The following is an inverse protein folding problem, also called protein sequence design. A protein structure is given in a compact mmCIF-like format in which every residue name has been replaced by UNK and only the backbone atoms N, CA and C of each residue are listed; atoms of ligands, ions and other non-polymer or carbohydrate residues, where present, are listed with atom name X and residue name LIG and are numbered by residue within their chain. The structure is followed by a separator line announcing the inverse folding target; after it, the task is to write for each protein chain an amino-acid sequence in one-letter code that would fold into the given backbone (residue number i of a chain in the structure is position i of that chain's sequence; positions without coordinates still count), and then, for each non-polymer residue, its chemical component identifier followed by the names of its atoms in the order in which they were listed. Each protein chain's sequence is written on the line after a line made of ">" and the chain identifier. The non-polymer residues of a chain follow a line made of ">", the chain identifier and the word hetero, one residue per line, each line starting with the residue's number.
data_IF_994588272323
#
_entry.id   IF_994588272323
#
_cell.length_a   1.000
_cell.length_b   1.000
_cell.length_c   1.000
_cell.angle_alpha   90.00
_cell.angle_beta   90.00
_cell.angle_gamma   90.00
#
_symmetry.space_group_name_H-M   'P 1'
#
loop_
_entity.id
_entity.type
_entity.pdbx_description
1 polymer ?
#
# COMPACT_ATOMS: atom_id res chain seq x y z
N UNK A 1 -20.40 23.28 -20.76
CA UNK A 1 -19.02 22.65 -19.90
C UNK A 1 -17.87 22.86 -20.56
N UNK A 2 -17.04 23.29 -20.45
CA UNK A 2 -15.43 22.92 -20.86
C UNK A 2 -14.84 22.11 -21.32
N UNK A 3 -14.43 21.97 -22.32
CA UNK A 3 -13.70 20.62 -22.26
C UNK A 3 -12.09 20.46 -21.78
N UNK A 4 -12.33 18.99 -21.20
CA UNK A 4 -11.10 18.99 -19.87
C UNK A 4 -9.79 19.29 -20.98
N UNK A 5 -8.92 19.78 -19.70
CA UNK A 5 -7.62 20.26 -20.54
C UNK A 5 -7.03 18.38 -20.56
N UNK A 6 -6.39 18.28 -21.53
CA UNK A 6 -5.92 17.11 -22.86
C UNK A 6 -4.41 17.29 -22.25
N UNK A 7 -3.09 16.70 -22.61
CA UNK A 7 -2.35 16.35 -23.16
C UNK A 7 -2.20 15.87 -24.47
N UNK A 8 -1.53 16.53 -25.23
CA UNK A 8 -1.21 16.62 -26.82
C UNK A 8 0.51 15.85 -27.06
N UNK A 9 0.84 15.24 -27.71
CA UNK A 9 2.23 14.87 -27.75
C UNK A 9 1.95 13.53 -29.25
N UNK A 10 2.62 13.61 -29.86
CA UNK A 10 2.94 12.96 -31.13
C UNK A 10 2.96 11.41 -31.03
N UNK A 11 2.41 11.05 -31.42
CA UNK A 11 2.13 9.11 -31.19
C UNK A 11 0.91 8.89 -29.80
N UNK A 12 0.16 10.14 -29.42
CA UNK A 12 -0.45 9.64 -28.35
C UNK A 12 -1.64 8.61 -28.98
N UNK A 13 -2.49 8.83 -29.90
CA UNK A 13 -3.61 8.05 -30.90
C UNK A 13 -3.16 6.83 -30.83
N UNK A 14 -1.70 6.59 -31.04
CA UNK A 14 -1.49 5.37 -31.33
C UNK A 14 -0.90 4.35 -30.24
N UNK A 15 -0.44 5.31 -29.28
CA UNK A 15 -0.51 5.01 -27.65
C UNK A 15 -1.71 4.30 -27.18
N UNK A 16 -2.80 5.11 -27.44
CA UNK A 16 -4.10 4.80 -26.84
C UNK A 16 -4.52 3.59 -27.50
N UNK A 17 -4.51 3.46 -29.08
CA UNK A 17 -5.11 2.25 -29.60
C UNK A 17 -3.93 0.96 -29.38
N UNK A 18 -2.95 0.35 -28.53
CA UNK A 18 -2.51 -0.34 -27.86
C UNK A 18 -3.36 -1.06 -26.75
N UNK A 19 -4.38 -0.01 -26.05
CA UNK A 19 -4.55 -0.54 -25.22
C UNK A 19 -6.50 -1.29 -25.42
N UNK A 20 -6.57 -1.05 -27.12
CA UNK A 20 -7.44 -1.93 -27.43
C UNK A 20 -7.30 -3.13 -28.34
N UNK A 21 -6.18 -3.03 -28.61
CA UNK A 21 -5.68 -4.22 -29.51
C UNK A 21 -6.08 -5.39 -28.62
N UNK A 22 -6.36 -6.71 -29.30
CA UNK A 22 -6.96 -8.01 -29.13
C UNK A 22 -5.56 -8.62 -29.14
N UNK A 23 -5.06 -9.23 -27.28
CA UNK A 23 -4.24 -10.12 -27.75
C UNK A 23 -3.94 -11.24 -28.99
N UNK A 24 -5.49 -11.66 -28.84
CA UNK A 24 -5.59 -12.79 -30.33
C UNK A 24 -5.51 -12.28 -31.88
N UNK A 25 -5.03 -10.97 -31.97
CA UNK A 25 -5.57 -10.44 -33.20
C UNK A 25 -3.98 -10.68 -34.31
N UNK A 26 -4.23 -9.87 -35.38
CA UNK A 26 -2.99 -10.30 -36.12
C UNK A 26 -2.04 -9.44 -36.27
N UNK A 27 -1.80 -8.73 -35.15
CA UNK A 27 -1.04 -7.81 -35.16
C UNK A 27 -0.05 -8.20 -33.38
N UNK A 28 -1.31 -8.87 -32.44
CA UNK A 28 -0.97 -9.64 -31.29
C UNK A 28 0.42 -10.59 -31.68
N UNK A 29 1.24 -10.32 -30.38
CA UNK A 29 2.58 -10.78 -30.81
C UNK A 29 2.34 -12.47 -29.84
N UNK A 30 2.04 -13.39 -31.02
CA UNK A 30 2.02 -14.92 -30.53
C UNK A 30 0.56 -15.46 -29.94
N UNK A 31 0.95 -17.05 -29.66
CA UNK A 31 -0.36 -17.17 -28.50
C UNK A 31 -0.19 -17.43 -27.43
N UNK A 32 -0.96 -16.19 -27.21
CA UNK A 32 -1.38 -16.15 -25.85
C UNK A 32 -2.72 -16.43 -25.67
N UNK A 33 -2.62 -17.36 -25.85
CA UNK A 33 -3.93 -18.42 -25.45
C UNK A 33 -5.20 -18.34 -26.23
N UNK A 34 -5.44 -18.14 -27.39
CA UNK A 34 -6.83 -17.50 -27.99
C UNK A 34 -7.81 -17.57 -27.81
N UNK A 35 -7.75 -19.32 -27.11
CA UNK A 35 -9.19 -20.51 -26.35
C UNK A 35 -8.43 -21.14 -25.02
N UNK A 36 -7.68 -20.07 -24.55
CA UNK A 36 -6.91 -20.62 -23.04
C UNK A 36 -8.22 -20.15 -22.30
N UNK A 37 -7.86 -21.06 -21.05
CA UNK A 37 -8.61 -20.88 -19.94
C UNK A 37 -8.53 -19.85 -19.02
N UNK A 38 -9.59 -19.17 -18.95
CA UNK A 38 -10.08 -17.55 -18.10
C UNK A 38 -8.68 -17.64 -16.65
N UNK A 39 -8.13 -16.73 -16.63
CA UNK A 39 -7.29 -16.73 -15.66
C UNK A 39 -8.07 -16.53 -14.18
N UNK A 40 -8.02 -17.40 -13.22
CA UNK A 40 -8.60 -17.73 -11.64
C UNK A 40 -8.72 -16.04 -10.74
N UNK A 41 -9.78 -16.03 -10.35
CA UNK A 41 -10.26 -14.73 -9.74
C UNK A 41 -10.01 -15.25 -7.94
N UNK A 42 -9.79 -16.49 -7.66
CA UNK A 42 -9.68 -16.99 -6.83
C UNK A 42 -8.27 -16.91 -5.97
N UNK A 43 -7.22 -17.43 -6.65
CA UNK A 43 -6.13 -17.58 -6.78
C UNK A 43 -5.15 -16.30 -6.69
N UNK A 44 -4.30 -16.28 -6.33
CA UNK A 44 -2.56 -15.49 -6.34
C UNK A 44 -2.24 -15.88 -7.72
N UNK A 45 -1.78 -14.29 -8.66
CA UNK A 45 -1.10 -14.74 -9.51
C UNK A 45 0.14 -14.34 -9.62
N UNK A 46 1.40 -14.71 -10.21
CA UNK A 46 2.50 -14.31 -10.21
C UNK A 46 2.80 -14.57 -11.90
N UNK A 47 2.81 -13.32 -12.66
CA UNK A 47 3.24 -13.31 -14.29
C UNK A 47 4.00 -12.72 -14.50
N UNK A 48 5.19 -13.64 -15.38
CA UNK A 48 6.47 -13.24 -15.68
C UNK A 48 6.18 -12.55 -17.19
N UNK A 49 6.42 -11.35 -17.86
CA UNK A 49 6.48 -10.50 -18.85
C UNK A 49 6.30 -9.18 -18.87
N UNK A 50 5.71 -8.49 -20.16
CA UNK A 50 5.46 -7.30 -20.68
C UNK A 50 3.92 -7.20 -19.93
N UNK A 51 4.11 -6.06 -18.95
CA UNK A 51 2.76 -5.79 -18.51
C UNK A 51 1.62 -5.15 -19.05
N UNK A 52 2.15 -4.48 -20.50
CA UNK A 52 0.95 -4.29 -21.54
C UNK A 52 0.05 -5.71 -21.92
N UNK A 53 0.96 -6.76 -22.43
CA UNK A 53 0.61 -7.95 -22.69
C UNK A 53 -0.17 -9.13 -21.58
N UNK A 54 0.03 -8.42 -20.23
CA UNK A 54 -0.40 -9.06 -19.30
C UNK A 54 -2.05 -8.36 -18.85
N UNK A 55 -2.16 -6.80 -19.24
CA UNK A 55 -3.08 -6.43 -18.70
C UNK A 55 -4.15 -6.64 -19.76
N UNK A 56 -3.56 -7.12 -20.80
CA UNK A 56 -5.09 -7.31 -22.05
C UNK A 56 -4.91 -8.52 -22.15
N UNK A 57 -4.59 -9.25 -21.79
CA UNK A 57 -5.07 -10.96 -20.90
C UNK A 57 -5.44 -10.92 -19.51
N UNK A 58 -5.34 -10.27 -18.62
CA UNK A 58 -6.41 -9.94 -17.35
C UNK A 58 -7.51 -8.99 -17.95
N UNK A 59 -7.80 -8.08 -18.65
CA UNK A 59 -8.57 -7.68 -19.02
C UNK A 59 -9.96 -8.74 -20.06
N UNK A 60 -9.88 -9.80 -19.99
CA UNK A 60 -10.93 -11.02 -20.25
C UNK A 60 -11.15 -11.28 -19.08
N UNK A 61 -10.15 -11.67 -18.18
CA UNK A 61 -10.90 -12.29 -16.71
C UNK A 61 -10.98 -11.96 -15.31
N UNK A 62 -10.83 -9.83 -15.70
CA UNK A 62 -10.48 -9.36 -13.86
C UNK A 62 -10.82 -8.34 -14.58
N UNK A 63 -11.79 -8.21 -15.47
CA UNK A 63 -12.93 -6.37 -16.10
C UNK A 63 -13.56 -6.16 -14.73
N UNK A 64 -13.12 -5.04 -14.17
CA UNK A 64 -14.28 -4.25 -12.98
C UNK A 64 -14.23 -5.46 -12.16
N UNK A 65 -12.96 -6.27 -11.52
CA UNK A 65 -12.83 -7.11 -10.43
C UNK A 65 -11.70 -6.59 -9.37
N UNK A 66 -10.85 -5.33 -9.84
CA UNK A 66 -9.64 -5.44 -8.90
C UNK A 66 -9.92 -4.01 -7.68
N UNK A 67 -10.03 -4.63 -6.85
CA UNK A 67 -10.12 -3.18 -5.83
C UNK A 67 -9.12 -1.97 -5.67
N UNK A 68 -7.83 -2.57 -5.59
CA UNK A 68 -6.85 -1.91 -5.86
C UNK A 68 -5.58 -1.98 -6.70
N UNK A 69 -5.48 -0.84 -7.48
CA UNK A 69 -3.97 -1.05 -8.24
C UNK A 69 -3.11 -0.36 -7.34
N UNK A 70 -1.90 -0.85 -6.91
CA UNK A 70 -0.40 -0.40 -6.64
C UNK A 70 1.03 -0.82 -7.52
N UNK A 71 1.11 0.82 -7.64
CA UNK A 71 2.37 0.74 -8.98
C UNK A 71 3.44 1.53 -8.78
N UNK A 72 4.48 1.59 -9.11
CA UNK A 72 5.86 1.52 -9.02
C UNK A 72 6.45 1.90 -10.54
N UNK A 73 6.03 2.80 -11.11
CA UNK A 73 6.50 2.68 -12.61
C UNK A 73 7.89 3.70 -12.75
N UNK A 74 8.71 3.42 -13.71
CA UNK A 74 10.22 3.92 -14.35
C UNK A 74 9.86 5.57 -13.84
N UNK A 75 10.83 6.36 -13.10
CA UNK A 75 10.41 7.85 -12.79
C UNK A 75 11.18 8.52 -14.08
N UNK A 76 11.81 7.95 -15.33
CA UNK A 76 12.72 8.55 -16.20
C UNK A 76 13.69 9.45 -15.34
N UNK A 77 14.46 8.55 -14.54
CA UNK A 77 15.32 10.12 -13.86
C UNK A 77 16.65 9.75 -15.13
N UNK A 78 17.20 8.76 -16.16
CA UNK A 78 18.08 9.05 -16.70
C UNK A 78 19.27 8.18 -16.05
N UNK A 79 18.88 7.45 -14.62
CA UNK A 79 20.23 7.01 -14.39
C UNK A 79 19.89 4.98 -14.82
N UNK A 80 21.41 4.89 -14.90
CA UNK A 80 21.87 3.27 -14.85
C UNK A 80 21.06 2.43 -14.58
N UNK A 81 19.75 2.09 -13.87
CA UNK A 81 19.16 1.14 -13.34
C UNK A 81 19.12 0.03 -13.80
N UNK A 82 19.07 -1.09 -12.89
CA UNK A 82 18.94 -2.28 -13.53
C UNK A 82 17.17 -2.81 -14.06
N UNK A 83 16.92 -1.91 -14.28
CA UNK A 83 15.44 -1.93 -15.05
C UNK A 83 15.46 -0.79 -15.90
N UNK A 84 14.40 -0.53 -17.09
CA UNK A 84 14.68 0.47 -17.63
C UNK A 84 13.65 1.84 -17.32
N UNK A 85 14.85 2.71 -16.94
CA UNK A 85 14.27 4.10 -16.44
C UNK A 85 14.65 4.97 -17.25
N UNK A 86 14.78 5.03 -18.58
CA UNK A 86 14.98 6.01 -19.37
C UNK A 86 14.13 6.14 -20.63
N UNK A 87 13.81 6.98 -21.11
CA UNK A 87 13.43 6.85 -22.54
C UNK A 87 13.95 7.73 -23.65
N UNK A 88 15.31 7.93 -23.04
CA UNK A 88 16.38 8.75 -24.14
C UNK A 88 15.68 9.70 -25.08
N UNK A 89 15.70 10.39 -25.95
CA UNK A 89 15.44 11.18 -27.01
C UNK A 89 13.71 11.76 -26.71
N UNK A 90 13.02 10.67 -26.11
CA UNK A 90 11.66 10.86 -26.27
C UNK A 90 11.34 11.10 -25.26
N UNK A 91 11.72 11.52 -23.74
CA UNK A 91 12.02 11.54 -22.82
C UNK A 91 10.29 11.79 -22.36
N UNK A 92 9.81 12.73 -21.76
CA UNK A 92 8.31 12.60 -21.40
C UNK A 92 7.39 12.08 -22.42
N UNK A 93 7.41 12.29 -23.65
CA UNK A 93 6.79 11.79 -24.40
C UNK A 93 6.98 10.34 -24.62
N UNK A 94 7.78 9.86 -24.73
CA UNK A 94 8.27 8.32 -24.38
C UNK A 94 7.32 7.70 -23.27
N UNK A 95 7.88 8.05 -21.93
CA UNK A 95 7.14 7.51 -20.99
C UNK A 95 5.71 7.77 -20.92
N UNK A 96 4.98 9.00 -21.83
CA UNK A 96 3.47 9.30 -21.44
C UNK A 96 2.88 8.23 -22.48
N UNK A 97 4.02 7.88 -23.25
CA UNK A 97 3.35 6.51 -24.49
C UNK A 97 3.24 5.30 -23.94
N UNK A 98 4.02 4.79 -22.95
CA UNK A 98 4.26 3.67 -22.43
C UNK A 98 3.46 4.16 -21.43
N UNK A 99 2.85 4.96 -20.45
CA UNK A 99 1.81 4.66 -19.44
C UNK A 99 0.35 4.70 -19.61
N UNK A 100 0.12 6.08 -20.67
CA UNK A 100 -1.46 5.98 -21.31
C UNK A 100 -2.27 4.13 -21.44
N UNK A 101 -1.65 3.82 -22.47
CA UNK A 101 -2.00 2.18 -22.69
C UNK A 101 -2.58 1.22 -21.41
N UNK A 102 -1.42 1.86 -20.62
CA UNK A 102 -1.55 0.69 -19.41
C UNK A 102 -2.60 1.22 -18.09
N UNK A 103 -2.82 2.77 -18.36
CA UNK A 103 -3.74 3.32 -17.29
C UNK A 103 -5.32 3.60 -18.22
N UNK A 104 -5.83 2.80 -19.01
CA UNK A 104 -6.61 2.97 -19.83
C UNK A 104 -7.22 1.54 -19.87
N UNK A 105 -6.05 0.72 -19.38
CA UNK A 105 -6.44 -0.97 -18.91
C UNK A 105 -6.86 -0.82 -17.48
N UNK A 106 -6.03 -0.29 -16.80
CA UNK A 106 -6.49 -0.12 -15.52
C UNK A 106 -7.67 0.02 -14.89
N UNK A 107 -8.13 1.40 -15.42
CA UNK A 107 -9.67 1.62 -15.60
C UNK A 107 -10.82 0.83 -16.10
N UNK A 108 -10.53 0.03 -16.82
CA UNK A 108 -11.07 -1.37 -17.48
C UNK A 108 -11.27 -2.39 -16.37
N UNK A 109 -10.08 -2.59 -15.70
CA UNK A 109 -9.92 -3.94 -14.89
C UNK A 109 -10.66 -3.13 -13.37
N UNK A 110 -10.31 -1.63 -12.95
CA UNK A 110 -11.03 -1.13 -11.39
C UNK A 110 -12.34 -1.50 -11.19
N UNK A 111 -13.01 -2.16 -10.58
CA UNK A 111 -14.25 -2.24 -9.60
C UNK A 111 -14.88 -0.64 -9.81
N UNK A 112 -16.20 -0.63 -9.41
CA UNK A 112 -16.55 0.70 -9.62
C UNK A 112 -16.15 1.54 -8.38
N UNK A 113 -15.98 0.99 -6.85
CA UNK A 113 -15.08 1.47 -5.69
C UNK A 113 -13.84 1.22 -5.81
N UNK A 114 -13.01 1.12 -6.96
CA UNK A 114 -11.44 0.63 -6.82
C UNK A 114 -10.96 1.77 -6.99
N UNK A 115 -9.41 1.55 -6.63
CA UNK A 115 -8.27 3.14 -6.62
C UNK A 115 -6.90 2.48 -7.36
N UNK A 116 -6.43 3.41 -7.73
CA UNK A 116 -5.19 3.86 -7.88
C UNK A 116 -3.98 3.86 -7.61
N UNK A 117 -3.56 3.98 -7.13
CA UNK A 117 -2.05 3.96 -6.55
C UNK A 117 -1.24 4.02 -7.21
N UNK A 118 -0.50 5.68 -7.60
CA UNK A 118 0.66 5.58 -8.45
C UNK A 118 1.81 6.25 -7.79
N UNK A 119 3.06 5.33 -7.39
CA UNK A 119 4.13 6.27 -6.98
C UNK A 119 5.12 6.87 -8.27
N UNK A 120 5.68 7.86 -7.70
CA UNK A 120 6.15 8.92 -8.46
C UNK A 120 6.85 10.01 -8.15
N UNK A 121 8.14 10.20 -8.36
CA UNK A 121 8.98 11.51 -8.31
C UNK A 121 8.53 13.18 -8.77
N UNK A 122 9.10 14.07 -8.65
CA UNK A 122 8.72 15.55 -9.04
C UNK A 122 9.01 15.72 -10.90
N UNK A 123 9.80 14.27 -11.43
CA UNK A 123 9.65 14.36 -12.79
C UNK A 123 8.80 14.25 -13.64
N UNK A 124 8.17 13.63 -13.47
CA UNK A 124 7.05 12.69 -13.78
C UNK A 124 5.57 13.32 -13.13
N UNK A 125 5.48 13.60 -11.90
CA UNK A 125 4.77 13.94 -11.59
C UNK A 125 3.38 14.47 -12.33
N UNK A 126 3.83 15.73 -12.50
CA UNK A 126 2.86 16.74 -13.51
C UNK A 126 2.25 15.98 -14.33
N UNK A 127 3.35 15.39 -15.64
CA UNK A 127 2.68 14.80 -16.42
C UNK A 127 1.86 13.61 -15.81
N UNK A 128 2.11 13.00 -15.07
CA UNK A 128 1.13 12.04 -14.76
C UNK A 128 -0.16 12.26 -14.22
N UNK A 129 -0.30 13.66 -13.43
CA UNK A 129 -1.71 13.83 -12.94
C UNK A 129 -1.94 14.43 -14.08
N UNK A 130 -1.49 15.12 -14.92
CA UNK A 130 -2.41 15.51 -16.48
C UNK A 130 -3.38 14.36 -16.81
N UNK A 131 -2.36 13.74 -17.37
CA UNK A 131 -2.40 11.91 -17.89
C UNK A 131 -3.58 11.63 -16.94
N UNK A 132 -3.31 10.83 -15.97
CA UNK A 132 -4.63 10.56 -14.76
C UNK A 132 -5.81 11.05 -14.92
N UNK A 133 -5.76 12.41 -14.67
CA UNK A 133 -7.27 13.62 -15.44
C UNK A 133 -7.90 13.18 -16.76
N UNK A 134 -7.02 12.76 -17.69
CA UNK A 134 -7.65 12.81 -18.58
C UNK A 134 -8.31 11.12 -18.87
N UNK A 135 -7.46 10.15 -17.98
CA UNK A 135 -7.88 8.84 -17.82
C UNK A 135 -8.88 8.41 -17.19
N UNK A 136 -8.96 8.91 -15.96
CA UNK A 136 -10.10 8.90 -14.91
C UNK A 136 -10.80 9.47 -14.87
N UNK A 137 -10.95 10.87 -15.17
CA UNK A 137 -11.81 11.76 -14.88
C UNK A 137 -11.03 12.93 -14.25
N UNK A 138 -10.89 14.41 -14.06
CA UNK A 138 -10.50 15.10 -12.72
C UNK A 138 -10.86 15.30 -11.45
N UNK A 139 -12.64 15.21 -11.32
CA UNK A 139 -13.60 15.12 -10.76
C UNK A 139 -13.34 13.16 -9.96
N UNK A 140 -12.67 12.56 -10.71
CA UNK A 140 -12.11 11.04 -9.61
C UNK A 140 -10.51 10.88 -8.78
N UNK A 141 -9.79 12.16 -9.62
CA UNK A 141 -8.58 12.65 -8.72
C UNK A 141 -9.24 12.53 -7.04
N UNK A 142 -8.47 11.43 -6.45
CA UNK A 142 -8.88 11.95 -4.87
C UNK A 142 -7.78 12.48 -4.23
N UNK A 143 -6.48 13.09 -5.01
CA UNK A 143 -5.04 13.64 -3.90
C UNK A 143 -4.11 13.00 -4.14
N UNK A 144 -3.11 13.59 -3.40
CA UNK A 144 -2.01 12.63 -3.43
C UNK A 144 -1.33 12.36 -2.22
N UNK A 145 -0.70 11.49 -1.80
CA UNK A 145 0.22 11.18 -0.54
C UNK A 145 1.62 11.87 -0.67
N UNK A 146 2.05 11.79 0.32
CA UNK A 146 3.25 12.18 0.50
C UNK A 146 4.75 11.30 0.92
N UNK A 147 5.16 10.20 0.57
CA UNK A 147 6.06 9.31 0.88
C UNK A 147 7.23 10.16 1.56
N UNK A 148 7.44 10.22 2.87
CA UNK A 148 8.95 10.58 3.21
C UNK A 148 9.88 9.93 3.09
N UNK A 149 10.79 9.61 1.97
CA UNK A 149 11.76 8.56 1.74
C UNK A 149 12.84 8.53 2.59
N UNK A 150 13.40 9.73 2.84
CA UNK A 150 14.78 9.79 4.26
C UNK A 150 14.60 10.65 4.71
N UNK A 151 15.50 10.37 6.06
CA UNK A 151 15.59 11.21 7.23
C UNK A 151 15.92 12.55 7.05
N UNK A 152 16.97 12.60 6.05
CA UNK A 152 17.56 13.86 5.51
C UNK A 152 19.09 13.92 4.95
N UNK A 153 19.52 14.32 4.74
CA UNK A 153 21.60 14.49 4.33
C UNK A 153 21.79 14.33 2.83
N UNK A 154 22.63 14.51 2.69
CA UNK A 154 23.21 14.28 0.95
C UNK A 154 23.56 15.77 0.43
N UNK A 155 24.27 15.69 -0.80
CA UNK A 155 25.42 17.14 -0.92
C UNK A 155 24.61 17.43 -2.48
N UNK A 156 23.44 18.07 -2.18
CA UNK A 156 22.24 18.41 -3.17
C UNK A 156 22.63 20.21 -3.41
N UNK A 157 22.53 20.70 -4.60
CA UNK A 157 22.88 21.89 -4.75
C UNK A 157 21.85 23.29 -4.21
N UNK A 158 20.64 22.81 -4.19
CA UNK A 158 19.45 23.35 -3.96
C UNK A 158 18.76 23.38 -2.18
N UNK A 159 18.47 22.07 -2.89
CA UNK A 159 17.91 21.08 -1.16
C UNK A 159 17.41 19.96 -1.59
N UNK A 160 17.04 19.07 -0.44
CA UNK A 160 17.65 17.54 -0.66
C UNK A 160 16.03 16.92 -0.79
N UNK A 161 15.74 16.40 -1.56
CA UNK A 161 14.77 15.71 -1.90
C UNK A 161 14.17 14.60 -1.14
N UNK A 162 13.16 14.90 -0.27
CA UNK A 162 12.99 13.84 1.09
C UNK A 162 11.97 13.22 0.74
N UNK A 163 11.33 13.18 -0.52
CA UNK A 163 10.07 12.44 -0.43
C UNK A 163 9.51 12.22 -2.15
N UNK A 164 8.55 10.96 -2.21
CA UNK A 164 8.11 10.71 -3.32
C UNK A 164 6.41 11.56 -3.22
N UNK A 165 6.10 11.43 -4.23
CA UNK A 165 4.08 11.14 -4.39
C UNK A 165 4.18 9.99 -4.69
N UNK A 166 2.32 9.65 -3.95
CA UNK A 166 1.62 8.66 -4.58
C UNK A 166 0.23 9.66 -5.16
N UNK A 167 -0.14 9.57 -6.20
CA UNK A 167 -1.12 10.10 -6.52
C UNK A 167 -2.18 9.24 -6.68
N UNK A 168 -3.34 9.08 -6.29
CA UNK A 168 -4.64 8.41 -6.53
C UNK A 168 -5.82 8.75 -7.07
N UNK A 169 -6.18 8.17 -8.06
CA UNK A 169 -7.43 8.40 -8.90
C UNK A 169 -7.90 7.08 -8.30
N UNK A 170 -9.67 6.99 -8.38
CA UNK A 170 -10.75 6.13 -8.12
C UNK A 170 -11.27 5.93 -9.60
N UNK A 171 -11.94 4.85 -9.91
CA UNK A 171 -12.79 4.14 -10.97
C UNK A 171 -13.85 5.49 -10.75
N UNK A 172 -14.89 5.43 -9.87
CA UNK A 172 -15.84 6.51 -9.43
C UNK A 172 -15.34 7.16 -7.98
N UNK A 173 -15.47 7.98 -7.75
CA UNK A 173 -14.90 9.13 -6.87
C UNK A 173 -15.87 8.65 -5.46
N UNK A 174 -17.67 8.80 -5.83
CA UNK A 174 -18.76 8.48 -5.07
C UNK A 174 -18.29 7.06 -4.44
N UNK A 175 -18.18 6.16 -5.40
CA UNK A 175 -18.37 5.00 -4.94
C UNK A 175 -17.04 4.53 -3.72
N UNK A 176 -15.85 5.01 -4.02
CA UNK A 176 -14.79 5.00 -3.04
C UNK A 176 -14.98 5.48 -1.46
N UNK A 177 -14.90 4.51 -0.30
CA UNK A 177 -15.02 4.27 0.77
C UNK A 177 -13.61 5.54 1.43
N UNK A 178 -14.00 6.02 2.91
CA UNK A 178 -12.83 6.55 3.13
C UNK A 178 -11.42 5.73 3.21
N UNK A 179 -9.91 6.64 3.65
CA UNK A 179 -8.81 5.81 3.45
C UNK A 179 -8.61 5.27 4.76
N UNK A 180 -8.59 4.29 5.58
CA UNK A 180 -8.55 3.96 6.61
C UNK A 180 -6.88 3.27 6.93
N UNK A 181 -6.74 3.77 8.27
CA UNK A 181 -5.23 3.23 9.14
C UNK A 181 -6.45 2.57 10.38
N UNK A 182 -5.38 1.92 10.85
CA UNK A 182 -5.21 1.61 12.66
C UNK A 182 -5.64 3.05 13.44
N UNK A 183 -6.54 2.69 14.41
CA UNK A 183 -6.82 3.74 15.53
C UNK A 183 -5.43 3.86 16.25
N UNK A 184 -4.87 5.64 16.01
CA UNK A 184 -3.75 5.50 16.83
C UNK A 184 -3.84 6.22 17.93
N UNK A 185 -3.01 5.76 19.17
CA UNK A 185 -3.15 6.24 20.42
C UNK A 185 -3.36 7.49 20.80
N UNK A 186 -3.87 8.32 21.54
CA UNK A 186 -4.47 7.25 22.94
C UNK A 186 -5.52 6.82 22.35
N UNK A 187 -6.25 5.71 22.58
CA UNK A 187 -7.03 5.09 22.15
C UNK A 187 -7.33 4.18 23.30
N UNK A 188 -8.67 4.05 23.59
CA UNK A 188 -9.33 3.69 25.32
C UNK A 188 -10.18 2.13 24.70
N UNK A 189 -9.51 1.14 25.17
CA UNK A 189 -10.56 -0.17 24.73
C UNK A 189 -10.73 -0.57 26.34
N UNK A 190 -11.60 -1.15 25.58
CA UNK A 190 -12.42 -2.00 27.21
C UNK A 190 -12.85 -3.35 26.52
N UNK A 191 -12.70 -4.06 27.39
CA UNK A 191 -13.76 -5.56 27.13
C UNK A 191 -15.10 -5.38 27.97
N UNK A 192 -16.09 -5.58 27.03
CA UNK A 192 -17.41 -5.14 27.54
C UNK A 192 -18.27 -6.38 27.19
N UNK A 193 -18.60 -7.57 28.00
CA UNK A 193 -19.45 -8.82 27.89
C UNK A 193 -18.50 -9.55 26.89
N UNK A 194 -17.52 -9.74 27.16
CA UNK A 194 -16.29 -10.90 26.45
C UNK A 194 -16.28 -10.37 25.25
N UNK A 195 -16.32 -8.88 24.55
CA UNK A 195 -16.07 -8.45 22.98
C UNK A 195 -15.35 -7.24 23.53
N UNK A 196 -14.06 -6.56 23.01
CA UNK A 196 -13.73 -5.66 23.15
C UNK A 196 -13.92 -4.31 22.47
N UNK A 197 -13.61 -3.74 22.89
CA UNK A 197 -14.49 -2.22 22.52
C UNK A 197 -13.47 -0.83 22.29
N UNK A 198 -13.47 -0.44 21.56
CA UNK A 198 -12.51 1.11 21.73
C UNK A 198 -13.66 2.10 22.13
N UNK A 199 -13.30 2.97 23.38
CA UNK A 199 -14.96 3.35 23.75
C UNK A 199 -14.08 4.80 23.84
N UNK A 200 -15.26 5.92 22.97
CA UNK A 200 -15.50 6.97 23.02
C UNK A 200 -15.98 7.87 23.63
N UNK A 201 -15.58 8.30 24.68
CA UNK A 201 -16.61 8.87 26.11
C UNK A 201 -16.54 10.25 26.18
N UNK A 202 -15.63 11.00 24.54
CA UNK A 202 -15.72 12.28 24.61
C UNK A 202 -16.04 12.86 23.20
N UNK A 203 -17.23 11.64 22.04
CA UNK A 203 -17.80 12.14 21.17
C UNK A 203 -18.65 12.93 21.11
N UNK A 204 -19.51 13.42 22.32
CA UNK A 204 -20.70 14.60 22.66
C UNK A 204 -21.07 15.49 23.41
N UNK A 205 -19.94 16.32 22.85
CA UNK A 205 -19.62 18.03 23.58
C UNK A 205 -20.68 18.89 23.44
N UNK A 206 -20.29 19.62 24.05
CA UNK A 206 -20.97 21.21 23.84
C UNK A 206 -20.11 22.19 24.07
N UNK A 207 -20.12 23.26 22.77
CA UNK A 207 -19.48 24.63 22.81
C UNK A 207 -19.50 25.58 23.67
N UNK A 208 -18.52 26.35 24.79
CA UNK A 208 -19.15 27.68 25.46
C UNK A 208 -18.56 28.43 25.03
N UNK A 209 -19.19 29.26 24.24
CA UNK A 209 -18.42 30.74 23.46
C UNK A 209 -17.87 30.58 22.30
N UNK A 210 -17.79 31.74 21.77
CA UNK A 210 -17.55 31.60 20.14
C UNK A 210 -16.24 31.92 19.90
N UNK A 211 -15.33 32.16 20.51
CA UNK A 211 -13.61 31.96 20.45
C UNK A 211 -12.46 31.14 21.34
N UNK A 212 -13.15 30.34 21.73
CA UNK A 212 -12.11 29.72 22.62
C UNK A 212 -12.20 28.07 22.25
N UNK A 213 -10.84 28.06 21.37
CA UNK A 213 -10.35 26.30 21.65
C UNK A 213 -9.96 25.86 22.99
N UNK A 214 -10.82 24.82 23.29
CA UNK A 214 -10.34 24.18 24.83
C UNK A 214 -11.95 24.55 25.86
N UNK A 215 -12.75 25.22 25.50
CA UNK A 215 -13.74 25.39 26.10
C UNK A 215 -15.50 24.12 25.81
N UNK A 216 -14.78 23.57 25.21
CA UNK A 216 -15.87 22.26 25.04
C UNK A 216 -16.12 21.49 26.10
N UNK A 217 -17.01 21.30 26.41
CA UNK A 217 -17.42 20.05 27.82
C UNK A 217 -18.28 18.87 27.43
N UNK A 218 -18.22 17.89 28.06
CA UNK A 218 -18.88 16.57 27.91
C UNK A 218 -20.46 17.00 28.19
N UNK A 219 -20.81 16.81 27.10
CA UNK A 219 -22.54 16.80 27.38
C UNK A 219 -22.56 15.26 28.24
N UNK A 220 -23.87 15.76 28.95
CA UNK A 220 -24.21 14.30 29.87
C UNK A 220 -25.36 14.08 29.14
N UNK A 221 -25.98 12.98 29.19
CA UNK A 221 -26.70 12.00 29.02
C UNK A 221 -28.13 12.87 29.58
N UNK A 222 -28.74 13.49 30.73
CA UNK A 222 -29.65 14.21 30.63
C UNK A 222 -30.12 15.29 30.55
N UNK A 223 -28.96 16.00 30.12
CA UNK A 223 -28.81 17.62 29.65
C UNK A 223 -28.93 17.81 27.87
N UNK A 224 -28.96 16.47 26.94
CA UNK A 224 -29.10 16.39 25.68
C UNK A 224 -29.99 17.21 25.41
N UNK A 225 -31.49 16.66 26.12
CA UNK A 225 -32.69 17.45 25.33
C UNK A 225 -32.30 18.72 25.38
N UNK A 226 -32.31 19.06 26.61
CA UNK A 226 -32.12 21.00 26.83
C UNK A 226 -31.07 21.64 25.89
N UNK A 227 -30.03 20.98 25.54
CA UNK A 227 -28.77 21.21 24.69
C UNK A 227 -29.09 21.09 23.24
N UNK A 228 -29.54 19.47 22.89
CA UNK A 228 -28.94 19.51 21.89
C UNK A 228 -30.81 19.19 20.87
N UNK A 229 -31.63 19.51 21.86
CA UNK A 229 -32.96 19.01 21.21
C UNK A 229 -33.31 17.82 21.62
N UNK A 230 -34.75 17.10 21.19
CA UNK A 230 -35.18 16.01 21.47
C UNK A 230 -34.91 15.08 20.51
N UNK A 231 -34.63 15.35 18.99
CA UNK A 231 -34.43 14.82 17.94
C UNK A 231 -33.19 13.97 18.19
N UNK A 232 -31.98 15.06 19.24
CA UNK A 232 -30.40 14.16 19.53
C UNK A 232 -30.92 13.47 20.23
N UNK A 233 -31.08 14.15 21.39
CA UNK A 233 -32.06 12.65 22.87
C UNK A 233 -32.35 11.14 22.53
N UNK A 234 -33.47 11.24 21.33
CA UNK A 234 -33.86 10.25 20.58
C UNK A 234 -32.64 9.07 20.10
N UNK A 235 -31.94 9.93 19.34
CA UNK A 235 -30.94 9.04 18.55
C UNK A 235 -30.31 8.68 19.62
N UNK A 236 -29.63 9.11 20.69
CA UNK A 236 -28.87 8.83 21.69
C UNK A 236 -29.72 7.08 22.09
N UNK A 237 -30.73 7.86 22.76
CA UNK A 237 -31.78 6.20 23.20
C UNK A 237 -32.16 5.07 22.33
N UNK A 238 -31.92 5.77 21.19
CA UNK A 238 -31.87 4.82 20.07
C UNK A 238 -30.44 3.77 20.00
N UNK A 239 -29.31 4.49 20.10
CA UNK A 239 -28.21 4.05 20.22
C UNK A 239 -27.96 3.49 21.51
N UNK A 240 -28.07 3.83 22.63
CA UNK A 240 -28.46 2.93 24.03
C UNK A 240 -29.00 1.98 23.86
N UNK A 241 -29.97 1.67 23.45
CA UNK A 241 -31.12 0.31 22.85
C UNK A 241 -30.58 -0.42 22.18
N UNK A 242 -29.63 -0.32 20.85
CA UNK A 242 -28.89 -0.57 19.85
C UNK A 242 -27.53 -1.43 21.07
N UNK A 243 -27.25 -0.96 21.41
CA UNK A 243 -25.81 -1.65 22.58
C UNK A 243 -24.87 -1.25 21.68
N UNK A 244 -24.82 0.30 20.70
CA UNK A 244 -23.78 0.88 20.41
C UNK A 244 -23.41 2.02 21.23
N UNK A 245 -24.09 2.26 21.97
CA UNK A 245 -23.53 3.58 23.29
C UNK A 245 -24.14 2.90 24.67
N UNK A 246 -23.31 3.10 25.81
CA UNK A 246 -23.51 3.16 27.05
C UNK A 246 -23.70 4.61 27.63
N UNK A 247 -24.22 4.35 28.83
CA UNK A 247 -24.36 5.37 30.43
C UNK A 247 -23.15 4.86 31.25
N UNK A 248 -22.22 5.80 31.26
CA UNK A 248 -21.14 5.84 32.63
C UNK A 248 -21.58 6.52 33.20
N UNK A 249 -21.85 6.44 34.44
CA UNK A 249 -21.65 7.38 35.70
C UNK A 249 -20.37 8.63 35.85
N UNK A 250 -20.38 9.67 35.91
CA UNK A 250 -19.57 10.76 35.55
C UNK A 250 -19.77 11.81 36.72
N UNK A 251 -18.25 11.96 37.11
CA UNK A 251 -17.85 13.04 38.14
C UNK A 251 -18.99 12.98 39.59
N UNK A 252 -18.53 14.06 40.50
CA UNK A 252 -19.17 14.07 41.53
C UNK A 252 -20.51 14.18 41.59
N UNK A 253 -21.39 13.40 42.39
CA UNK A 253 -22.50 13.60 42.45
C UNK A 253 -23.15 14.91 42.78
N UNK A 254 -24.51 15.20 42.71
CA UNK A 254 -24.97 16.60 43.37
C UNK A 254 -25.01 16.76 44.87
N UNK A 255 -25.48 17.99 45.35
CA UNK A 255 -26.12 17.91 46.40
C UNK A 255 -27.50 17.16 46.71
N UNK A 256 -27.95 16.30 46.10
CA UNK A 256 -29.15 15.29 46.63
C UNK A 256 -28.45 13.61 46.06
N UNK A 257 -26.84 13.47 46.12
CA UNK A 257 -26.27 12.35 45.93
C UNK A 257 -26.18 11.86 44.40
N UNK A 258 -27.10 12.28 43.26
CA UNK A 258 -27.15 11.91 41.95
C UNK A 258 -25.68 12.13 40.95
N UNK A 259 -25.41 11.24 40.59
CA UNK A 259 -24.35 11.06 39.10
C UNK A 259 -24.87 11.93 37.97
N UNK A 260 -24.62 12.35 37.32
CA UNK A 260 -24.54 12.26 36.06
C UNK A 260 -23.73 11.40 34.73
N UNK A 261 -24.92 10.93 33.85
CA UNK A 261 -23.80 10.13 32.81
C UNK A 261 -23.24 10.77 31.96
N UNK A 262 -22.02 10.18 31.35
CA UNK A 262 -21.12 10.44 30.57
C UNK A 262 -22.02 9.50 29.31
N UNK A 263 -22.38 9.66 28.10
CA UNK A 263 -22.24 8.79 27.20
C UNK A 263 -21.17 7.89 26.30
N UNK A 264 -20.61 7.08 26.10
CA UNK A 264 -19.95 6.33 25.52
C UNK A 264 -20.41 5.84 24.23
N UNK A 265 -19.41 6.22 23.59
CA UNK A 265 -19.70 5.00 21.92
C UNK A 265 -18.71 4.26 21.97
N UNK A 266 -19.45 2.58 21.80
CA UNK A 266 -18.41 1.60 21.33
C UNK A 266 -18.13 1.25 20.03
N UNK A 267 -17.41 1.12 19.68
CA UNK A 267 -16.90 0.98 18.21
C UNK A 267 -16.17 -0.91 18.62
N UNK A 268 -16.33 -1.71 18.23
CA UNK A 268 -15.83 -3.15 17.90
C UNK A 268 -14.56 -2.57 17.51
N UNK A 269 -13.61 -3.40 18.44
CA UNK A 269 -12.19 -3.22 18.38
C UNK A 269 -11.73 -3.87 16.61
N UNK A 270 -12.34 -4.56 15.83
CA UNK A 270 -11.65 -4.61 14.57
C UNK A 270 -13.09 -4.06 13.68
N UNK A 271 -13.10 -3.30 14.05
CA UNK A 271 -13.92 -1.96 13.54
C UNK A 271 -13.60 -0.69 13.95
N UNK A 272 -12.42 -0.46 14.70
CA UNK A 272 -12.12 0.53 15.33
C UNK A 272 -10.62 1.05 14.31
N UNK A 273 -11.11 2.72 13.75
CA UNK A 273 -10.32 2.79 12.42
C UNK A 273 -10.19 3.99 12.59
N UNK A 274 -9.10 4.89 12.01
CA UNK A 274 -9.16 5.96 11.58
C UNK A 274 -8.58 6.75 10.48
N UNK A 275 -9.03 7.97 9.84
CA UNK A 275 -8.91 8.32 8.76
C UNK A 275 -6.87 8.46 8.36
N UNK A 276 -6.40 8.28 7.20
CA UNK A 276 -5.20 8.53 7.38
C UNK A 276 -4.70 9.77 6.74
N UNK A 277 -3.73 9.96 7.26
CA UNK A 277 -3.16 11.18 6.67
C UNK A 277 -2.62 10.85 5.51
N UNK A 278 -2.09 12.72 5.14
CA UNK A 278 -1.69 12.80 3.44
C UNK A 278 0.06 12.68 3.32
N UNK A 279 0.50 12.35 4.78
CA UNK A 279 2.30 12.40 5.21
C UNK A 279 2.26 11.25 5.58
N UNK A 280 3.00 9.87 4.67
CA UNK A 280 3.34 8.40 4.89
C UNK A 280 4.68 8.54 5.38
N UNK A 281 5.39 8.04 6.31
CA UNK A 281 6.69 8.06 7.08
C UNK A 281 7.04 6.59 6.54
N UNK A 282 7.69 6.55 5.51
CA UNK A 282 8.09 5.22 5.23
C UNK A 282 9.25 5.46 4.37
N UNK A 283 10.52 4.79 5.11
CA UNK A 283 11.64 5.19 4.42
C UNK A 283 12.13 4.14 3.38
N UNK A 284 12.97 4.62 2.25
CA UNK A 284 13.08 4.14 1.54
C UNK A 284 14.27 2.81 2.16
N UNK A 285 15.12 3.28 2.78
CA UNK A 285 16.22 1.96 3.24
C UNK A 285 15.24 0.92 4.02
N UNK A 286 13.76 0.85 4.65
CA UNK A 286 12.64 0.05 4.75
C UNK A 286 12.73 -1.07 4.06
N UNK A 287 12.87 -0.90 2.76
CA UNK A 287 12.47 -1.75 1.61
C UNK A 287 13.93 -2.86 2.03
N UNK A 288 14.95 -2.14 1.54
CA UNK A 288 16.38 -3.12 1.82
C UNK A 288 16.50 -3.69 2.89
N UNK A 289 16.06 -3.61 4.04
CA UNK A 289 15.85 -4.20 5.05
C UNK A 289 14.71 -5.78 5.48
N UNK A 290 13.66 -4.94 4.34
CA UNK A 290 12.77 -5.90 4.49
C UNK A 290 13.07 -7.24 3.32
N UNK A 291 13.87 -7.19 2.40
CA UNK A 291 14.70 -8.07 1.64
C UNK A 291 16.12 -8.75 2.72
N UNK A 292 16.39 -7.67 3.61
CA UNK A 292 17.61 -8.44 4.16
C UNK A 292 17.09 -9.41 5.13
N UNK A 293 16.09 -9.24 5.65
CA UNK A 293 15.25 -10.18 6.51
C UNK A 293 14.48 -11.28 5.81
N UNK A 294 14.35 -11.70 4.22
CA UNK A 294 14.50 -12.61 3.88
C UNK A 294 15.18 -13.41 3.16
N UNK A 295 16.73 -12.77 3.69
CA UNK A 295 17.94 -13.26 2.76
C UNK A 295 17.55 -13.18 1.38
N UNK A 296 17.36 -12.15 1.01
CA UNK A 296 17.70 -11.47 -0.31
C UNK A 296 18.60 -10.16 -0.17
N UNK A 297 18.73 -9.81 0.55
CA UNK A 297 19.58 -8.70 0.74
C UNK A 297 20.79 -8.22 -0.88
N UNK A 298 20.93 -7.27 -1.46
CA UNK A 298 21.73 -7.16 -2.17
C UNK A 298 21.51 -7.40 -3.52
N UNK A 299 20.44 -7.82 -4.01
CA UNK A 299 20.43 -8.11 -5.06
C UNK A 299 19.29 -7.42 -5.43
N UNK A 300 18.79 -6.49 -5.20
CA UNK A 300 17.47 -5.21 -5.97
C UNK A 300 18.17 -4.12 -5.01
N UNK A 301 18.35 -3.01 -5.90
CA UNK A 301 18.65 -1.35 -5.19
C UNK A 301 17.58 -0.81 -4.65
N UNK A 302 16.20 -0.62 -5.24
CA UNK A 302 15.15 -0.04 -4.81
C UNK A 302 13.85 -0.48 -4.68
N UNK A 303 13.91 -1.77 -3.88
CA UNK A 303 12.71 -2.13 -3.16
C UNK A 303 12.18 -0.90 -2.66
N UNK A 304 10.52 -1.11 -2.53
CA UNK A 304 9.71 0.02 -2.02
C UNK A 304 9.81 -0.84 -0.59
N UNK A 305 9.50 0.34 0.43
CA UNK A 305 8.96 -0.29 1.61
C UNK A 305 7.61 -0.68 2.12
N UNK A 306 8.05 -1.84 2.50
CA UNK A 306 6.75 -3.02 2.25
C UNK A 306 5.35 -2.32 3.81
N UNK A 307 5.95 -0.93 4.43
CA UNK A 307 4.81 -0.59 5.37
C UNK A 307 4.75 0.63 4.34
N UNK A 308 5.05 0.92 3.43
CA UNK A 308 4.33 1.65 2.40
C UNK A 308 3.13 1.26 2.01
N UNK A 309 3.46 0.00 0.78
CA UNK A 309 2.39 -0.60 0.42
C UNK A 309 0.89 -1.26 1.18
N UNK A 310 1.83 -1.66 2.32
CA UNK A 310 0.75 -2.64 3.26
C UNK A 310 0.03 -1.42 3.87
N UNK A 311 0.03 -0.22 3.91
CA UNK A 311 -0.39 1.28 4.63
C UNK A 311 -1.86 1.35 3.62
N UNK A 312 -0.72 1.30 2.36
CA UNK A 312 -2.13 1.92 1.05
C UNK A 312 -3.02 0.48 0.82
N UNK A 313 -2.61 -0.79 0.36
CA UNK A 313 -3.69 -1.41 0.58
C UNK A 313 -4.58 -1.57 1.42
N UNK A 314 -3.92 -1.73 2.59
CA UNK A 314 -5.04 -2.08 4.28
C UNK A 314 -6.03 -0.98 3.65
N UNK A 315 -5.54 0.34 3.46
CA UNK A 315 -6.70 1.48 3.31
C UNK A 315 -8.21 1.61 2.74
N UNK A 316 -7.81 0.69 1.76
CA UNK A 316 -8.93 0.21 0.71
C UNK A 316 -9.33 -0.92 0.75
N UNK A 317 -8.54 -1.49 2.16
CA UNK A 317 -9.01 -3.26 2.03
C UNK A 317 -8.93 -3.99 3.28
N UNK A 318 -9.48 -2.97 4.55
CA UNK A 318 -9.49 -3.21 6.11
C UNK A 318 -11.28 -3.59 6.54
N UNK A 319 -11.91 -3.81 5.68
CA UNK A 319 -13.42 -4.32 6.00
C UNK A 319 -13.47 -4.92 4.13
N UNK A 320 -12.87 -4.80 3.37
CA UNK A 320 -12.96 -5.62 2.32
C UNK A 320 -11.67 -6.85 2.20
N UNK A 321 -11.62 -7.90 2.97
CA UNK A 321 -10.76 -8.86 3.25
C UNK A 321 -10.51 -9.37 1.81
N UNK A 322 -11.36 -9.51 0.89
CA UNK A 322 -11.12 -10.81 -0.19
C UNK A 322 -11.13 -9.85 -1.63
N UNK A 323 -10.76 -8.51 -1.78
CA UNK A 323 -10.03 -7.90 -2.34
C UNK A 323 -9.02 -8.32 -3.26
N UNK A 324 -9.15 -8.19 -4.57
CA UNK A 324 -8.21 -8.14 -5.33
C UNK A 324 -6.98 -7.19 -5.85
N UNK A 325 -5.61 -7.37 -5.63
CA UNK A 325 -4.86 -6.39 -5.33
C UNK A 325 -4.25 -6.60 -6.56
N UNK A 326 -3.82 -5.26 -7.94
CA UNK A 326 -3.06 -5.41 -8.85
C UNK A 326 -1.79 -4.98 -8.76
N UNK A 327 -0.32 -5.41 -9.00
CA UNK A 327 0.70 -4.58 -9.21
C UNK A 327 1.21 -4.90 -10.46
N UNK A 328 1.27 -3.93 -11.77
CA UNK A 328 2.21 -4.72 -12.65
C UNK A 328 3.40 -3.64 -13.73
N UNK A 329 3.73 -3.40 -12.56
CA UNK A 329 5.30 -3.07 -11.95
C UNK A 329 5.87 -3.68 -10.57
N UNK A 330 5.81 -4.75 -10.33
CA UNK A 330 5.86 -5.09 -9.23
C UNK A 330 6.80 -5.20 -9.00
N UNK A 331 8.33 -5.25 -9.56
CA UNK A 331 9.54 -5.09 -9.26
C UNK A 331 10.04 -6.36 -8.29
N UNK A 332 10.48 -6.34 -7.28
CA UNK A 332 11.12 -7.26 -6.39
C UNK A 332 9.58 -8.10 -5.22
N UNK A 333 7.96 -7.77 -5.84
CA UNK A 333 7.15 -8.57 -5.04
C UNK A 333 6.75 -7.86 -3.66
N UNK A 334 7.12 -6.79 -3.34
CA UNK A 334 6.26 -6.14 -2.22
C UNK A 334 5.05 -6.26 -2.25
N UNK A 335 4.51 -5.51 -3.26
CA UNK A 335 2.88 -5.64 -3.10
C UNK A 335 2.62 -7.29 -2.65
N UNK A 336 3.04 -8.22 -3.25
CA UNK A 336 2.47 -9.71 -2.53
C UNK A 336 2.90 -9.68 -1.71
N UNK A 337 4.03 -9.80 -0.74
CA UNK A 337 4.60 -9.85 0.41
C UNK A 337 3.48 -9.02 1.17
N UNK A 338 3.15 -7.92 1.11
CA UNK A 338 2.25 -6.97 2.04
C UNK A 338 0.86 -7.53 2.07
N UNK A 339 0.12 -7.97 0.81
CA UNK A 339 -1.15 -8.85 0.66
C UNK A 339 -0.99 -10.38 1.95
N UNK A 340 -0.08 -11.07 1.90
CA UNK A 340 -0.07 -12.25 2.28
C UNK A 340 0.34 -11.73 3.70
N UNK A 341 0.81 -10.53 4.15
CA UNK A 341 1.12 -10.37 5.71
C UNK A 341 -0.31 -9.55 6.42
N UNK A 342 -0.91 -9.00 5.23
CA UNK A 342 -2.59 -8.18 6.16
C UNK A 342 -3.61 -9.46 5.61
N UNK A 343 -3.34 -10.91 5.16
CA UNK A 343 -4.29 -11.63 5.19
C UNK A 343 -3.81 -12.44 6.45
N UNK A 344 -2.79 -12.87 6.52
CA UNK A 344 -1.96 -13.42 7.96
C UNK A 344 -2.65 -12.55 9.24
N UNK A 345 -2.67 -10.96 9.37
CA UNK A 345 -3.18 -10.40 10.78
C UNK A 345 -4.49 -10.47 11.07
N UNK A 346 -5.29 -10.33 10.06
CA UNK A 346 -6.64 -10.17 9.96
C UNK A 346 -7.87 -10.93 9.16
N UNK A 347 -6.76 -12.43 8.98
CA UNK A 347 -7.55 -13.60 8.76
C UNK A 347 -8.31 -13.36 7.14
N UNK A 348 -8.05 -12.42 6.39
CA UNK A 348 -8.70 -12.34 5.16
C UNK A 348 -7.98 -12.80 4.08
N UNK A 349 -8.71 -12.99 3.05
CA UNK A 349 -8.44 -13.95 2.23
C UNK A 349 -8.26 -12.77 0.81
N UNK A 350 -8.07 -11.72 0.69
CA UNK A 350 -7.13 -10.81 -0.44
C UNK A 350 -6.28 -12.09 -1.30
N UNK A 351 -6.42 -11.08 -3.25
CA UNK A 351 -5.78 -11.91 -3.97
C UNK A 351 -4.75 -10.96 -4.28
N UNK A 352 -3.45 -11.34 -4.83
CA UNK A 352 -2.58 -10.67 -5.45
C UNK A 352 -2.26 -10.86 -7.25
N UNK A 353 -2.28 -9.80 -8.35
CA UNK A 353 -1.84 -9.83 -8.83
C UNK A 353 -0.73 -9.09 -9.85
N UNK A 354 0.29 -10.05 -9.59
CA UNK A 354 1.66 -9.13 -9.54
C UNK A 354 2.51 -9.82 -11.23
N UNK A 355 2.66 -8.55 -11.99
CA UNK A 355 3.54 -8.41 -13.18
C UNK A 355 4.52 -7.91 -13.33
N UNK A 356 5.68 -8.77 -14.15
CA UNK A 356 7.25 -8.04 -13.72
C UNK A 356 7.75 -8.76 -15.48
N UNK A 357 8.59 -8.06 -15.64
CA UNK A 357 9.28 -8.75 -16.70
C UNK A 357 10.39 -9.44 -16.25
N UNK A 358 11.33 -10.11 -16.66
CA UNK A 358 12.32 -10.99 -16.94
C UNK A 358 13.57 -10.48 -16.66
N UNK A 359 13.27 -9.18 -16.31
CA UNK A 359 14.95 -8.37 -16.22
C UNK A 359 15.86 -8.40 -15.66
N UNK A 360 17.01 -8.60 -16.50
CA UNK A 360 18.44 -9.48 -15.58
C UNK A 360 18.86 -8.51 -14.08
N UNK A 361 19.17 -9.35 -13.06
CA UNK A 361 19.19 -8.84 -11.95
C UNK A 361 20.48 -8.44 -11.96
N UNK A 362 21.21 -7.09 -11.81
CA UNK A 362 22.03 -6.68 -11.72
C UNK A 362 22.63 -6.46 -9.76
N UNK A 363 23.53 -7.05 -9.57
CA UNK A 363 23.89 -6.76 -8.14
C UNK A 363 24.44 -5.46 -7.82
N UNK A 364 23.64 -5.11 -6.44
CA UNK A 364 24.11 -3.84 -6.30
C UNK A 364 25.44 -3.48 -5.55
N UNK A 365 26.28 -2.77 -6.28
CA UNK A 365 27.91 -2.32 -6.06
C UNK A 365 28.50 -2.95 -4.55
N UNK A 366 28.90 -3.30 -4.16
CA UNK A 366 29.22 -3.08 -2.78
C UNK A 366 28.32 -4.08 -1.78
N UNK A 367 27.00 -4.08 -2.52
CA UNK A 367 26.66 -5.28 -1.31
C UNK A 367 27.15 -7.06 -0.94
N UNK A 368 27.65 -7.22 0.34
CA UNK A 368 27.98 -8.85 0.35
C UNK A 368 26.93 -9.53 0.15
N UNK A 369 26.99 -10.54 -0.71
CA UNK A 369 26.06 -11.69 -0.92
C UNK A 369 25.83 -12.79 -0.31
N UNK A 370 25.16 -13.08 0.54
CA UNK A 370 25.05 -14.05 1.60
C UNK A 370 25.68 -15.16 1.94
N UNK A 371 26.48 -15.60 0.10
CA UNK A 371 27.10 -17.01 0.53
C UNK A 371 28.65 -16.56 0.75
N UNK A 372 29.12 -15.17 0.91
CA UNK A 372 31.00 -14.74 1.53
C UNK A 372 30.89 -14.38 3.28
N UNK A 373 29.02 -14.61 3.54
CA UNK A 373 29.31 -14.10 5.16
C UNK A 373 29.71 -16.04 6.21
N UNK A 374 29.82 -16.74 5.04
CA UNK A 374 30.35 -18.17 5.98
C UNK A 374 31.76 -18.31 6.00
N UNK A 375 33.06 -17.59 5.52
CA UNK A 375 34.05 -17.67 5.15
C UNK A 375 34.85 -17.08 5.75
N UNK A 376 34.77 -15.77 6.70
CA UNK A 376 35.46 -15.00 7.95
C UNK A 376 35.37 -15.25 9.11
N UNK A 377 35.01 -16.21 9.92
CA UNK A 377 35.54 -16.09 11.23
C UNK A 377 37.04 -16.38 11.72
N UNK A 378 37.48 -15.82 12.57
CA UNK A 378 38.70 -15.19 12.96
C UNK A 378 39.85 -14.28 12.80
N UNK A 379 39.85 -13.69 12.78
CA UNK A 379 41.14 -12.50 13.46
C UNK A 379 40.42 -11.24 14.25
N UNK A 380 41.32 -11.75 15.77
CA UNK A 380 41.44 -10.48 16.36
C UNK A 380 42.48 -9.53 16.08
N UNK A 381 41.67 -8.16 16.51
CA UNK A 381 42.59 -6.84 16.67
C UNK A 381 42.53 -6.49 18.17
N UNK A 382 43.19 -6.20 19.34
CA UNK A 382 44.12 -5.96 20.02
C UNK A 382 43.94 -4.55 19.58
N UNK A 383 43.84 -3.45 20.53
CA UNK A 383 44.58 -2.24 20.85
C UNK A 383 43.50 -0.88 20.76
N UNK A 384 43.69 -0.33 21.13
CA UNK A 384 43.48 0.66 22.52
C UNK A 384 42.94 2.19 22.61
N UNK A 385 42.36 1.88 23.97
CA UNK A 385 42.03 3.46 24.99
C UNK A 385 41.74 4.57 24.39
N UNK A 386 40.64 5.11 24.70
CA UNK A 386 40.29 6.00 26.19
C UNK A 386 39.40 6.66 25.03
N UNK A 387 38.16 7.40 26.38
CA UNK A 387 37.45 8.26 26.70
C UNK A 387 36.06 8.30 27.33
N UNK A 388 36.17 8.72 28.33
CA UNK A 388 34.79 8.04 29.66
C UNK A 388 33.75 9.70 29.48
N UNK A 389 32.55 8.72 29.37
CA UNK A 389 30.95 9.49 29.57
C UNK A 389 30.25 8.54 30.02
N UNK A 390 29.29 8.96 30.70
CA UNK A 390 28.49 7.78 31.47
C UNK A 390 26.84 7.69 30.70
N UNK A 391 26.88 6.20 30.27
CA UNK A 391 25.44 5.60 30.48
C UNK A 391 24.18 6.32 30.18
N UNK A 392 23.79 5.09 29.15
CA UNK A 392 22.73 4.88 28.83
C UNK A 392 22.84 3.21 28.30
N UNK A 393 22.48 2.21 29.29
CA UNK A 393 22.50 0.53 28.73
C UNK A 393 21.37 0.92 27.78
N UNK A 394 21.28 -0.13 26.81
CA UNK A 394 20.88 -0.07 25.26
C UNK A 394 20.13 -1.65 26.04
N UNK A 395 18.78 -2.04 26.11
CA UNK A 395 18.53 -3.25 26.58
C UNK A 395 18.93 -4.58 25.41
N UNK A 396 19.48 -5.77 26.45
CA UNK A 396 19.80 -6.97 25.40
C UNK A 396 18.55 -7.66 24.58
N UNK A 397 18.30 -7.99 23.72
CA UNK A 397 17.22 -8.82 22.72
C UNK A 397 17.13 -8.72 21.99
N UNK A 398 18.02 -9.13 21.16
CA UNK A 398 17.52 -9.56 19.52
C UNK A 398 18.44 -10.33 19.30
N UNK A 399 18.30 -11.48 19.52
CA UNK A 399 18.63 -12.99 19.52
C UNK A 399 18.76 -12.94 17.41
N UNK A 400 20.19 -13.70 16.88
CA UNK A 400 20.17 -14.13 16.07
C UNK A 400 18.89 -15.18 15.52
N UNK A 401 17.74 -14.66 15.17
CA UNK A 401 16.76 -15.97 14.30
C UNK A 401 16.99 -15.52 12.67
N UNK A 402 18.01 -16.24 12.70
CA UNK A 402 18.37 -15.97 10.08
C UNK A 402 18.27 -18.11 10.51
N UNK A 403 16.86 -18.31 10.42
CA UNK A 403 16.60 -19.74 10.16
C UNK A 403 17.69 -20.05 8.71
N UNK A 404 17.90 -21.46 8.98
CA UNK A 404 18.65 -21.74 7.51
C UNK A 404 18.22 -20.86 6.48
N UNK A 405 19.39 -20.50 5.87
CA UNK A 405 19.13 -19.81 3.81
C UNK A 405 18.52 -21.22 2.73
N UNK A 406 17.03 -21.42 2.94
CA UNK A 406 16.65 -22.22 1.85
C UNK A 406 17.46 -21.92 0.52
N UNK A 407 17.96 -22.71 -0.11
CA UNK A 407 18.15 -22.52 -1.53
C UNK A 407 17.26 -22.29 -2.16
N UNK A 408 17.38 -21.37 -3.30
CA UNK A 408 15.88 -20.58 -3.76
C UNK A 408 15.53 -21.61 -5.01
N UNK A 409 14.48 -21.59 -5.00
CA UNK A 409 13.79 -22.71 -6.25
C UNK A 409 14.30 -22.98 -7.58
N UNK A 410 14.35 -21.78 -8.37
CA UNK A 410 15.51 -21.36 -9.24
C UNK A 410 16.46 -20.42 -9.15
N UNK A 411 17.44 -20.18 -9.86
CA UNK A 411 18.34 -19.43 -10.32
C UNK A 411 18.35 -17.78 -10.22
N UNK A 412 18.15 -17.18 -9.46
CA UNK A 412 18.06 -15.74 -9.36
C UNK A 412 18.92 -14.57 -9.90
N UNK A 413 18.17 -14.78 -11.67
CA UNK A 413 18.81 -14.45 -12.24
C UNK A 413 18.36 -12.98 -13.13
N UNK A 414 16.44 -12.88 -12.89
CA UNK A 414 16.29 -12.02 -13.16
C UNK A 414 15.23 -11.56 -11.82
N UNK A 415 14.86 -10.01 -11.94
CA UNK A 415 13.64 -9.45 -11.34
C UNK A 415 12.34 -10.39 -11.14
N UNK A 416 12.48 -11.04 -11.98
CA UNK A 416 10.60 -11.80 -11.63
C UNK A 416 10.85 -13.08 -10.60
N UNK A 417 12.11 -13.85 -11.03
CA UNK A 417 12.34 -14.85 -10.21
C UNK A 417 12.80 -14.21 -9.01
N UNK A 418 13.43 -13.16 -8.91
CA UNK A 418 13.60 -12.15 -7.41
C UNK A 418 12.04 -12.25 -6.67
N UNK A 419 11.20 -11.76 -7.55
CA UNK A 419 10.10 -11.73 -7.15
C UNK A 419 9.18 -12.98 -6.26
N UNK A 420 8.92 -14.16 -7.63
CA UNK A 420 8.92 -15.21 -7.07
C UNK A 420 9.65 -15.73 -5.58
N UNK A 421 10.47 -15.96 -5.29
CA UNK A 421 11.84 -16.05 -4.16
C UNK A 421 11.36 -15.24 -3.32
N UNK A 422 11.14 -14.35 -2.94
CA UNK A 422 10.55 -13.15 -2.19
C UNK A 422 9.14 -13.71 -1.45
N UNK A 423 8.20 -13.87 -2.54
CA UNK A 423 7.08 -14.76 -2.65
C UNK A 423 6.73 -15.83 -1.76
N UNK A 424 7.47 -16.82 -2.03
CA UNK A 424 8.15 -18.12 -1.44
C UNK A 424 8.76 -18.07 -0.07
N UNK A 425 9.51 -17.24 0.17
CA UNK A 425 10.32 -16.83 1.80
C UNK A 425 8.74 -16.03 2.25
N UNK A 426 8.47 -15.46 1.60
CA UNK A 426 7.68 -14.39 2.69
C UNK A 426 6.52 -15.26 3.19
N UNK A 427 6.07 -16.27 2.16
CA UNK A 427 4.64 -16.99 2.55
C UNK A 427 5.34 -17.97 3.90
N UNK A 428 6.51 -18.68 3.41
CA UNK A 428 6.83 -19.73 4.32
C UNK A 428 7.28 -19.41 5.69
N UNK A 429 7.58 -18.13 6.02
CA UNK A 429 7.43 -16.86 7.11
C UNK A 429 6.16 -17.50 8.06
N UNK A 430 5.41 -16.89 7.09
CA UNK A 430 4.17 -16.71 7.74
C UNK A 430 3.28 -17.75 7.93
N UNK A 431 3.52 -18.98 7.00
CA UNK A 431 2.90 -20.04 7.47
C UNK A 431 3.24 -20.71 8.53
N UNK A 432 4.54 -20.07 9.43
CA UNK A 432 5.46 -20.72 10.93
C UNK A 432 4.50 -20.32 11.94
N UNK A 433 3.68 -19.01 11.45
CA UNK A 433 2.59 -18.29 12.74
C UNK A 433 1.18 -18.60 12.75
N UNK A 434 0.96 -18.92 10.96
CA UNK A 434 -0.41 -18.98 10.47
C UNK A 434 -0.97 -19.93 9.61
N UNK A 435 -0.66 -21.46 10.10
CA UNK A 435 -1.25 -22.28 9.57
C UNK A 435 -2.29 -22.48 9.11
N UNK A 436 -2.84 -22.68 7.38
CA UNK A 436 -3.40 -22.73 6.49
C UNK A 436 -3.70 -21.45 6.14
N UNK A 437 -2.78 -20.34 6.41
CA UNK A 437 -2.95 -19.12 5.58
C UNK A 437 -2.76 -19.52 3.48
N UNK A 438 -3.28 -19.18 3.15
CA UNK A 438 -2.97 -19.32 1.87
C UNK A 438 -2.21 -18.55 0.96
N UNK A 439 -1.07 -19.16 0.76
CA UNK A 439 0.30 -18.60 0.24
C UNK A 439 0.60 -19.02 -0.80
N UNK A 440 0.22 -19.70 -1.57
CA UNK A 440 -0.07 -20.51 -3.04
C UNK A 440 -0.22 -19.50 -3.97
N UNK A 441 0.50 -19.54 -4.87
CA UNK A 441 0.37 -18.76 -6.18
C UNK A 441 0.70 -19.40 -7.17
N UNK A 442 0.03 -19.19 -8.50
CA UNK A 442 -0.34 -19.62 -10.03
C UNK A 442 1.30 -18.77 -10.61
N UNK A 443 2.66 -19.42 -11.37
CA UNK A 443 3.29 -19.35 -11.96
C UNK A 443 2.90 -18.77 -13.24
N UNK A 444 2.79 -18.01 -13.50
CA UNK A 444 2.31 -17.20 -15.50
C UNK A 444 3.59 -16.94 -15.92
N UNK A 445 3.92 -17.67 -17.05
CA UNK A 445 4.89 -16.99 -18.27
C UNK A 445 4.67 -16.60 -19.51
N UNK A 446 4.60 -15.37 -19.73
CA UNK A 446 4.11 -15.07 -21.00
C UNK A 446 4.88 -15.50 -22.16
N UNK A 447 4.57 -15.75 -23.70
CA UNK A 447 5.99 -15.29 -24.33
C UNK A 447 6.39 -13.72 -24.62
N UNK A 448 7.87 -14.01 -24.60
CA UNK A 448 8.67 -12.68 -25.47
C UNK A 448 7.50 -11.82 -26.25
N UNK A 449 7.42 -10.47 -26.30
CA UNK A 449 6.95 -10.21 -27.70
C UNK A 449 7.92 -10.22 -28.66
N UNK A 450 7.58 -10.69 -29.97
CA UNK A 450 8.33 -10.82 -31.38
C UNK A 450 9.04 -9.49 -31.51
N UNK A 451 9.93 -9.69 -32.15
CA UNK A 451 11.39 -8.36 -32.80
C UNK A 451 10.62 -7.45 -33.67
#
# INVERSE_FOLDING_TARGET
>A
MESPLTLDWPGKAAAAALAAEDPSGPGGTGPLLPDGPLLPLDRHLAIEGENLAALRLLRRSHAAQVKVVCIDPPYNTGNALPYRDTFGAAGHRGWLSMMLPRLLLTRALLRADGVVFVSIDDRENAHLQLLGHEVFGEENYLGSFIQQRAKGGGNARSFVRGHDFVLVWAKDARAVGPFLTEKRPPARYETIDGTRYLVDDDWLRVSFGKYTRGAERRLMYEDIAAVRGEAKKAEVDAGLAAGTLRLRAWGEPDERGVRKHAVLRLTPADRASSKMYSIIKALNEGGRADLEALGLGGLFGYPKPLELIRTLVRSQTMFDREAIVLDFFAGSGTTGQAVLELNAADGGSRRFVLVQQPEALRPVAGARTGAEAGASGARSVVGAAAGTGPGREPAAGAGDAAGPVREPAEPLTTISALMRERLRRAGAALLEQSPGLDVDFLDIRLPDPPD
#
